data_IF_758613801811
#
_entry.id   IF_758613801811
#
_cell.length_a   1.000
_cell.length_b   1.000
_cell.length_c   1.000
_cell.angle_alpha   90.00
_cell.angle_beta   90.00
_cell.angle_gamma   90.00
#
_symmetry.space_group_name_H-M   'P 1'
#
loop_
_entity.id
_entity.type
_entity.pdbx_description
1 polymer ?
#
# COMPACT_ATOMS: atom_id res chain seq x y z
N UNK A 1 -9.48 -6.16 -13.81
CA UNK A 1 -8.50 -4.94 -14.57
C UNK A 1 -7.67 -4.03 -13.80
N UNK A 2 -6.90 -3.41 -13.75
CA UNK A 2 -6.25 -2.39 -12.91
C UNK A 2 -6.13 -0.98 -13.41
N UNK A 3 -6.53 -0.28 -12.50
CA UNK A 3 -6.43 1.34 -12.86
C UNK A 3 -6.00 1.90 -14.00
N UNK A 4 -4.44 1.68 -14.03
CA UNK A 4 -3.48 1.61 -14.39
C UNK A 4 -3.47 1.39 -16.37
N UNK A 5 -4.37 0.28 -16.47
CA UNK A 5 -4.84 -0.37 -18.07
C UNK A 5 -5.74 0.56 -17.94
N UNK A 6 -6.68 0.75 -17.49
CA UNK A 6 -7.99 1.61 -18.03
C UNK A 6 -7.35 3.05 -18.44
N UNK A 7 -6.17 3.75 -17.22
CA UNK A 7 -5.83 5.30 -17.64
C UNK A 7 -5.04 5.28 -18.93
N UNK A 8 -4.77 4.37 -19.82
CA UNK A 8 -3.77 4.17 -20.61
C UNK A 8 -4.92 4.00 -21.83
N UNK A 9 -6.17 3.36 -22.00
CA UNK A 9 -6.58 2.71 -22.49
C UNK A 9 -8.39 4.06 -22.59
N UNK A 10 -8.74 4.38 -21.96
CA UNK A 10 -10.28 5.17 -21.81
C UNK A 10 -9.31 6.60 -21.14
N UNK A 11 -8.42 6.85 -20.55
CA UNK A 11 -7.84 7.98 -19.93
C UNK A 11 -8.22 8.19 -18.53
N UNK A 12 -7.16 9.20 -17.61
CA UNK A 12 -6.82 9.23 -16.67
C UNK A 12 -8.00 9.69 -15.82
N UNK A 13 -9.25 10.44 -16.54
CA UNK A 13 -10.59 10.31 -16.02
C UNK A 13 -11.26 8.66 -14.74
N UNK A 14 -11.30 8.12 -16.01
CA UNK A 14 -11.78 6.82 -15.83
C UNK A 14 -10.82 5.97 -15.06
N UNK A 15 -9.53 6.24 -15.02
CA UNK A 15 -8.59 5.53 -14.20
C UNK A 15 -8.34 5.77 -12.96
N UNK A 16 -8.99 7.16 -12.56
CA UNK A 16 -8.94 7.53 -11.00
C UNK A 16 -10.46 6.77 -10.46
N UNK A 17 -11.24 6.87 -11.71
CA UNK A 17 -13.22 6.28 -10.98
C UNK A 17 -12.57 4.69 -10.22
N UNK A 18 -11.58 4.17 -11.60
CA UNK A 18 -11.58 2.86 -11.20
C UNK A 18 -10.57 2.74 -9.75
N UNK A 19 -9.70 3.14 -10.24
CA UNK A 19 -8.63 3.32 -9.07
C UNK A 19 -9.71 3.83 -7.21
N UNK A 20 -10.30 4.26 -7.39
CA UNK A 20 -11.30 4.67 -6.05
C UNK A 20 -12.06 3.43 -5.70
N UNK A 21 -12.94 2.70 -7.09
CA UNK A 21 -13.28 2.48 -6.44
C UNK A 21 -12.55 0.63 -5.89
N UNK A 22 -11.58 0.16 -6.38
CA UNK A 22 -11.07 -0.73 -6.24
C UNK A 22 -10.19 -0.36 -4.92
N UNK A 23 -10.45 0.68 -4.63
CA UNK A 23 -9.83 0.68 -3.22
C UNK A 23 -10.94 0.58 -1.83
N UNK A 24 -12.45 0.81 -2.48
CA UNK A 24 -13.51 1.00 -1.86
C UNK A 24 -13.42 -0.06 -1.28
N UNK A 25 -13.45 -1.51 -2.44
CA UNK A 25 -13.89 -2.60 -2.48
C UNK A 25 -12.94 -3.24 -1.18
N UNK A 26 -11.75 -2.64 -1.32
CA UNK A 26 -10.90 -3.48 0.12
C UNK A 26 -11.29 -2.54 1.14
N UNK A 27 -11.73 -1.50 1.62
CA UNK A 27 -12.13 0.00 2.73
C UNK A 27 -13.23 -0.65 3.42
N UNK A 28 -14.54 -0.58 2.31
CA UNK A 28 -15.87 -1.22 2.57
C UNK A 28 -16.16 -2.35 3.55
N UNK A 29 -15.62 -3.84 2.90
CA UNK A 29 -15.69 -4.95 3.61
C UNK A 29 -15.41 -5.13 5.00
N UNK A 30 -13.69 -4.72 5.36
CA UNK A 30 -13.29 -4.27 6.63
C UNK A 30 -13.95 -3.82 7.44
N UNK A 31 -14.09 -2.33 6.83
CA UNK A 31 -14.92 -1.18 7.95
C UNK A 31 -16.19 -1.99 8.49
N UNK A 32 -16.82 -2.38 7.66
CA UNK A 32 -18.11 -3.29 8.14
C UNK A 32 -18.35 -4.62 8.67
N UNK A 33 -17.16 -5.26 8.08
CA UNK A 33 -17.23 -6.68 8.74
C UNK A 33 -16.62 -6.73 10.04
N UNK A 34 -15.58 -6.03 10.03
CA UNK A 34 -14.59 -6.25 11.05
C UNK A 34 -15.56 -5.20 12.21
N UNK A 35 -16.18 -4.51 12.12
CA UNK A 35 -16.62 -3.24 13.48
C UNK A 35 -17.91 -3.41 13.84
N UNK A 36 -18.44 -3.27 12.60
CA UNK A 36 -20.17 -3.59 13.04
C UNK A 36 -20.77 -5.33 13.15
N UNK A 37 -20.12 -5.94 12.53
CA UNK A 37 -20.36 -7.33 12.55
C UNK A 37 -19.71 -8.32 14.01
N UNK A 38 -18.59 -8.17 13.81
CA UNK A 38 -17.23 -8.52 15.00
C UNK A 38 -17.79 -8.26 15.64
N UNK A 39 -18.27 -6.88 16.41
CA UNK A 39 -18.81 -6.75 17.50
C UNK A 39 -19.98 -6.56 17.73
N UNK A 40 -21.19 -6.79 17.23
CA UNK A 40 -22.49 -6.64 17.53
C UNK A 40 -23.41 -8.20 17.64
N UNK A 41 -22.34 -9.13 16.59
CA UNK A 41 -23.19 -10.70 16.66
C UNK A 41 -22.18 -11.36 17.76
N UNK A 42 -21.02 -10.92 18.65
CA UNK A 42 -21.09 -11.68 19.75
C UNK A 42 -19.40 -12.83 19.26
N UNK A 43 -19.19 -12.87 17.72
CA UNK A 43 -18.16 -13.32 17.03
C UNK A 43 -16.93 -13.01 17.22
N UNK A 44 -16.00 -11.80 18.09
CA UNK A 44 -15.33 -11.35 18.58
C UNK A 44 -15.56 -11.02 19.83
N UNK A 45 -14.57 -12.02 20.76
CA UNK A 45 -14.57 -11.61 22.33
C UNK A 45 -13.18 -11.18 22.40
N UNK A 46 -12.90 -10.30 23.14
CA UNK A 46 -11.05 -10.23 23.37
C UNK A 46 -10.21 -11.59 23.57
N UNK A 47 -11.39 -12.93 24.19
CA UNK A 47 -10.31 -13.61 24.33
C UNK A 47 -10.97 -14.91 23.05
N UNK A 48 -11.48 -14.40 22.17
CA UNK A 48 -12.04 -15.37 21.54
C UNK A 48 -10.43 -15.45 20.20
N UNK A 49 -10.37 -16.89 19.77
CA UNK A 49 -9.46 -17.17 18.62
C UNK A 49 -9.59 -15.53 17.42
N UNK A 50 -10.95 -15.29 16.90
CA UNK A 50 -11.12 -14.56 16.21
C UNK A 50 -11.38 -13.06 16.36
N UNK A 51 -10.00 -12.44 17.07
CA UNK A 51 -9.82 -11.21 17.65
C UNK A 51 -10.55 -9.67 16.35
N UNK A 52 -10.79 -9.22 16.70
CA UNK A 52 -10.84 -7.84 15.83
C UNK A 52 -10.14 -7.81 14.34
N UNK A 53 -8.91 -7.52 14.99
CA UNK A 53 -7.71 -7.14 13.78
C UNK A 53 -7.35 -8.19 12.81
N UNK A 54 -7.70 -9.84 14.03
CA UNK A 54 -7.43 -11.01 12.71
C UNK A 54 -8.91 -11.07 11.41
N UNK A 55 -9.72 -10.78 12.02
CA UNK A 55 -11.11 -10.68 11.38
C UNK A 55 -10.76 -9.51 10.05
N UNK A 56 -10.27 -8.45 10.33
CA UNK A 56 -10.13 -7.16 9.55
C UNK A 56 -8.91 -7.57 8.45
N UNK A 57 -7.74 -8.63 8.88
CA UNK A 57 -6.89 -8.75 7.75
C UNK A 57 -7.37 -10.12 7.03
N UNK A 58 -8.50 -11.07 7.55
CA UNK A 58 -9.48 -11.90 6.87
C UNK A 58 -9.93 -11.50 5.72
N UNK A 59 -10.79 -10.79 6.30
CA UNK A 59 -11.88 -9.75 5.14
C UNK A 59 -10.94 -9.40 4.04
N UNK A 60 -9.90 -8.23 4.23
CA UNK A 60 -8.86 -7.36 3.53
C UNK A 60 -8.51 -8.41 2.36
N UNK A 61 -7.85 -9.30 3.10
CA UNK A 61 -6.90 -10.45 2.29
C UNK A 61 -8.28 -11.46 1.10
N UNK A 62 -9.25 -11.57 1.36
CA UNK A 62 -10.60 -12.00 0.50
C UNK A 62 -10.72 -11.35 -0.42
N UNK A 63 -10.89 -9.71 -0.02
CA UNK A 63 -11.00 -8.69 -1.12
C UNK A 63 -10.28 -8.85 -1.82
N UNK A 64 -8.47 -8.57 -1.97
CA UNK A 64 -7.40 -8.88 -2.64
C UNK A 64 -7.78 -10.11 -3.08
N UNK A 65 -7.97 -11.13 -3.13
CA UNK A 65 -7.78 -12.48 -3.55
C UNK A 65 -9.39 -12.19 -4.37
N UNK A 66 -10.37 -11.49 -3.61
CA UNK A 66 -11.72 -11.73 -5.04
C UNK A 66 -11.13 -10.61 -6.04
N UNK A 67 -10.45 -9.72 -5.72
CA UNK A 67 -9.63 -8.92 -7.08
C UNK A 67 -8.96 -9.41 -8.08
N UNK A 68 -7.99 -10.22 -7.45
CA UNK A 68 -6.84 -10.72 -8.47
C UNK A 68 -7.41 -12.07 -9.42
N UNK A 69 -8.20 -13.00 -8.52
CA UNK A 69 -8.65 -14.23 -8.87
C UNK A 69 -10.21 -14.27 -9.29
N UNK A 70 -10.74 -13.00 -9.81
CA UNK A 70 -12.22 -12.96 -9.77
C UNK A 70 -12.93 -13.95 -11.21
N UNK A 71 -13.76 -14.36 -10.42
CA UNK A 71 -14.50 -15.46 -10.94
C UNK A 71 -15.61 -14.84 -12.25
N UNK A 72 -15.49 -13.46 -12.14
CA UNK A 72 -16.32 -13.04 -13.79
C UNK A 72 -15.37 -12.50 -14.72
N UNK A 73 -14.28 -12.23 -14.50
CA UNK A 73 -12.92 -12.03 -15.55
C UNK A 73 -12.07 -13.36 -15.74
N UNK A 74 -12.88 -14.85 -15.30
CA UNK A 74 -11.76 -16.26 -15.67
C UNK A 74 -10.62 -16.57 -14.84
N UNK A 75 -10.82 -15.42 -13.69
CA UNK A 75 -9.60 -15.76 -12.36
C UNK A 75 -8.56 -14.70 -13.31
N UNK A 76 -8.77 -14.05 -14.47
CA UNK A 76 -7.68 -12.89 -14.92
C UNK A 76 -7.88 -11.41 -14.20
N UNK A 77 -7.70 -11.07 -13.14
CA UNK A 77 -8.19 -10.24 -12.32
C UNK A 77 -7.00 -8.82 -11.99
N UNK A 78 -7.18 -8.29 -11.81
CA UNK A 78 -5.91 -7.08 -11.10
C UNK A 78 -5.14 -7.76 -10.42
N UNK A 79 -3.98 -6.58 -10.20
CA UNK A 79 -2.76 -6.47 -9.44
C UNK A 79 -3.12 -6.38 -7.68
N UNK A 80 -3.77 -6.00 -7.76
CA UNK A 80 -4.20 -5.96 -6.14
C UNK A 80 -3.91 -4.91 -5.06
N UNK A 81 -3.61 -4.03 -5.92
CA UNK A 81 -2.80 -2.59 -5.08
C UNK A 81 -3.42 -2.03 -4.58
N UNK A 82 -4.60 -1.32 -5.00
CA UNK A 82 -5.81 -0.67 -4.93
C UNK A 82 -6.00 -0.90 -3.37
N UNK A 83 -7.04 -2.15 -3.80
CA UNK A 83 -7.39 -3.23 -2.71
C UNK A 83 -6.68 -3.30 -1.77
N UNK A 84 -5.36 -3.28 -1.68
CA UNK A 84 -4.80 -3.82 -0.70
C UNK A 84 -4.63 -2.46 0.29
N UNK A 85 -4.26 -1.66 -0.39
CA UNK A 85 -4.14 -0.26 -0.05
C UNK A 85 -5.87 0.23 0.68
N UNK A 86 -6.76 -0.24 0.14
CA UNK A 86 -8.36 0.12 0.87
C UNK A 86 -8.36 -0.99 2.17
N UNK A 87 -7.72 -2.20 1.91
CA UNK A 87 -7.37 -2.70 3.94
C UNK A 87 -6.66 -1.84 4.55
N UNK A 88 -5.90 -1.44 4.39
CA UNK A 88 -4.99 -1.05 5.18
C UNK A 88 -5.65 0.31 5.51
N UNK A 89 -6.24 1.11 5.17
CA UNK A 89 -6.91 2.38 4.99
C UNK A 89 -7.83 2.05 6.35
N UNK A 90 -8.36 1.20 6.16
CA UNK A 90 -9.11 0.64 7.05
C UNK A 90 -8.67 -0.20 8.78
N UNK A 91 -7.81 -0.73 8.31
CA UNK A 91 -6.99 -1.27 9.34
C UNK A 91 -6.50 -0.21 10.19
N UNK A 92 -5.33 0.20 9.89
CA UNK A 92 -4.16 1.03 9.68
C UNK A 92 -4.19 2.82 9.32
N UNK A 93 -5.01 2.94 9.38
CA UNK A 93 -5.47 4.69 9.09
C UNK A 93 -4.09 5.85 8.92
N UNK A 94 -3.78 6.06 10.44
CA UNK A 94 -2.58 6.90 10.53
C UNK A 94 -1.57 6.51 10.24
N UNK A 95 -1.40 5.07 10.34
CA UNK A 95 0.22 4.47 9.52
C UNK A 95 0.01 4.68 8.07
N UNK A 96 -1.18 4.48 7.84
CA UNK A 96 -1.10 4.33 6.25
C UNK A 96 -1.00 5.82 5.36
N UNK A 97 -1.45 6.51 6.15
CA UNK A 97 -1.99 8.03 6.04
C UNK A 97 -0.14 8.70 5.98
N UNK A 98 0.94 8.35 7.35
CA UNK A 98 2.19 8.77 7.18
C UNK A 98 3.25 7.93 6.13
N UNK A 99 2.51 6.40 5.96
CA UNK A 99 3.27 6.38 4.35
C UNK A 99 3.02 7.12 3.29
N UNK A 100 1.95 7.41 3.31
CA UNK A 100 1.42 8.13 2.01
C UNK A 100 2.06 9.37 2.01
N UNK A 101 2.41 10.15 3.24
CA UNK A 101 3.42 11.28 3.05
C UNK A 101 4.48 11.31 2.66
N UNK A 102 5.47 10.00 3.34
CA UNK A 102 6.71 9.61 2.81
C UNK A 102 7.01 8.76 1.57
N UNK A 103 5.55 8.39 0.66
CA UNK A 103 5.88 8.16 -0.46
C UNK A 103 6.29 9.38 -0.98
N UNK A 104 4.84 10.69 -0.97
CA UNK A 104 4.75 11.85 -1.58
C UNK A 104 6.15 12.60 -1.64
N UNK A 105 6.42 12.76 -0.49
CA UNK A 105 7.81 13.12 -0.03
C UNK A 105 9.28 12.59 -1.15
N UNK A 106 9.52 11.15 -0.60
CA UNK A 106 10.49 10.77 -1.30
C UNK A 106 10.29 10.80 -2.87
N UNK A 107 9.11 10.60 -3.51
CA UNK A 107 9.04 10.85 -4.53
C UNK A 107 9.41 12.62 -5.40
N UNK A 108 8.83 13.21 -4.46
CA UNK A 108 9.42 14.51 -4.65
C UNK A 108 10.53 15.05 -4.75
N UNK A 109 11.20 14.96 -3.71
CA UNK A 109 13.11 14.47 -3.76
C UNK A 109 13.71 13.87 -4.82
N UNK A 110 13.59 12.49 -5.01
CA UNK A 110 14.51 11.34 -5.50
C UNK A 110 13.93 11.46 -7.24
N UNK A 111 12.52 11.31 -7.36
CA UNK A 111 11.76 11.18 -8.72
C UNK A 111 11.61 9.32 -8.74
N UNK A 112 12.02 8.87 -7.69
CA UNK A 112 12.10 7.58 -7.91
C UNK A 112 10.56 6.76 -7.13
N UNK A 113 9.76 6.67 -8.01
CA UNK A 113 8.69 5.80 -7.25
C UNK A 113 8.61 4.31 -6.52
N UNK A 114 9.69 3.54 -6.96
CA UNK A 114 10.53 2.46 -6.05
C UNK A 114 10.79 2.45 -4.86
N UNK A 115 11.63 3.39 -5.11
CA UNK A 115 12.63 4.19 -3.36
C UNK A 115 11.08 4.44 -2.58
N UNK A 116 10.14 5.06 -3.27
CA UNK A 116 9.49 5.76 -2.63
C UNK A 116 8.04 4.75 -1.77
N UNK A 117 7.91 3.65 -2.36
CA UNK A 117 7.41 2.48 -2.32
C UNK A 117 7.47 1.81 -1.01
N UNK A 118 8.93 1.67 -1.32
CA UNK A 118 9.45 0.82 -0.23
C UNK A 118 9.74 1.40 1.36
N UNK A 119 10.25 3.09 0.94
CA UNK A 119 9.81 3.80 1.91
C UNK A 119 8.98 4.10 2.97
N UNK A 120 8.01 4.25 1.89
CA UNK A 120 6.50 4.31 2.88
C UNK A 120 5.55 2.70 3.40
N UNK A 121 6.12 1.31 2.34
CA UNK A 121 5.88 0.45 3.19
C UNK A 121 6.58 0.22 4.62
N UNK A 122 7.78 0.60 4.69
CA UNK A 122 8.86 0.66 5.76
C UNK A 122 8.31 1.29 7.02
N UNK A 123 8.06 2.60 6.82
CA UNK A 123 7.30 3.19 7.60
C UNK A 123 5.66 2.60 8.22
N UNK A 124 5.14 1.86 7.36
CA UNK A 124 3.91 1.50 8.47
C UNK A 124 4.01 0.74 9.87
N UNK A 125 5.10 -0.64 9.39
CA UNK A 125 5.39 -0.91 10.98
C UNK A 125 5.92 -0.45 11.89
N UNK A 126 7.07 0.07 11.59
CA UNK A 126 7.75 1.80 12.45
C UNK A 126 6.60 2.66 12.63
N UNK A 127 6.00 3.27 12.51
CA UNK A 127 4.57 4.04 13.28
C UNK A 127 3.90 3.10 13.95
N UNK A 128 4.10 2.12 13.67
CA UNK A 128 2.84 1.16 14.57
C UNK A 128 3.43 0.67 15.69
N UNK A 129 4.94 0.53 15.70
CA UNK A 129 5.99 0.24 17.00
C UNK A 129 5.53 1.53 17.62
N UNK A 130 6.47 2.59 17.17
CA UNK A 130 6.40 3.73 18.00
C UNK A 130 5.18 4.39 18.71
N UNK A 131 4.13 4.03 18.19
CA UNK A 131 2.69 4.99 18.59
C UNK A 131 2.47 3.89 20.31
N UNK A 132 2.27 2.50 19.26
CA UNK A 132 2.49 1.41 20.66
C UNK A 132 3.39 1.71 22.03
N UNK A 133 5.08 1.70 21.51
CA UNK A 133 5.86 1.05 22.44
C UNK A 133 6.58 2.65 23.39
N UNK A 134 6.83 3.77 22.39
CA UNK A 134 7.23 4.89 23.00
C UNK A 134 6.41 5.88 23.62
N UNK A 135 5.01 6.08 22.33
CA UNK A 135 3.75 7.00 23.03
C UNK A 135 2.96 6.22 23.17
N UNK A 136 2.76 4.99 23.83
CA UNK A 136 1.84 4.13 25.07
C UNK A 136 0.41 4.43 24.40
N UNK A 137 0.46 4.72 23.44
CA UNK A 137 -1.06 4.69 22.73
C UNK A 137 -1.83 3.15 22.50
N UNK A 138 -3.26 2.86 23.29
CA UNK A 138 -3.58 1.28 23.49
C UNK A 138 -4.16 1.23 21.72
N UNK A 139 -3.78 0.07 21.38
CA UNK A 139 -3.89 -0.12 19.97
C UNK A 139 -4.25 -2.23 19.96
N UNK A 140 -5.33 -2.28 20.06
CA UNK A 140 -6.27 -3.52 20.11
C UNK A 140 -5.54 -4.46 19.05
N UNK A 141 -4.88 -5.76 19.70
CA UNK A 141 -4.16 -6.55 18.57
C UNK A 141 -3.17 -6.27 18.12
N UNK A 142 -2.34 -5.25 18.64
CA UNK A 142 -0.65 -4.97 18.69
C UNK A 142 -0.03 -6.15 17.96
N UNK A 143 0.10 -7.06 18.56
CA UNK A 143 1.08 -8.17 18.12
C UNK A 143 0.50 -8.87 16.82
N UNK A 144 -0.81 -8.76 16.10
CA UNK A 144 -1.40 -9.50 15.26
C UNK A 144 -1.36 -8.26 14.39
N UNK A 145 -0.97 -7.28 14.65
CA UNK A 145 -1.16 -6.18 13.07
C UNK A 145 0.66 -5.98 12.98
N UNK A 146 1.71 -6.15 13.82
CA UNK A 146 3.19 -5.74 13.88
C UNK A 146 3.42 -6.90 12.68
N UNK A 147 3.24 -8.38 13.68
CA UNK A 147 3.13 -9.44 12.48
C UNK A 147 2.89 -9.60 11.02
N UNK A 148 1.92 -9.52 11.17
CA UNK A 148 1.02 -8.76 9.80
C UNK A 148 2.22 -7.70 8.95
N UNK A 149 2.26 -6.30 9.72
CA UNK A 149 2.91 -5.32 8.31
C UNK A 149 4.15 -5.61 8.43
N UNK A 150 5.01 -6.48 9.55
CA UNK A 150 6.23 -6.79 8.91
C UNK A 150 6.43 -8.05 8.13
N UNK A 151 5.50 -8.69 7.65
CA UNK A 151 5.08 -9.75 7.34
C UNK A 151 4.94 -8.54 5.33
N UNK A 152 4.18 -8.22 5.36
CA UNK A 152 3.78 -7.25 4.08
C UNK A 152 4.79 -6.42 3.74
N UNK A 153 5.36 -6.10 4.39
CA UNK A 153 7.02 -5.02 4.42
C UNK A 153 7.45 -6.37 3.78
N UNK A 154 8.08 -7.25 4.11
CA UNK A 154 9.23 -8.60 3.54
C UNK A 154 8.41 -8.89 2.15
N UNK A 155 7.17 -9.14 2.07
CA UNK A 155 6.41 -9.26 0.42
C UNK A 155 6.81 -8.17 -0.52
N UNK A 156 6.54 -6.91 -0.05
CA UNK A 156 6.70 -5.16 -0.58
C UNK A 156 8.80 -5.26 -1.34
N UNK A 157 9.41 -5.85 -0.26
CA UNK A 157 10.67 -5.66 -0.69
C UNK A 157 10.71 -6.92 -1.22
N UNK A 158 10.41 -8.29 -1.55
CA UNK A 158 10.61 -8.77 -2.16
C UNK A 158 10.18 -8.42 -3.92
N UNK A 159 9.20 -7.97 -3.97
CA UNK A 159 8.60 -8.13 -5.23
C UNK A 159 9.09 -6.89 -5.88
N UNK A 160 9.84 -5.74 -4.84
CA UNK A 160 10.46 -4.84 -5.14
C UNK A 160 12.45 -5.01 -5.41
N UNK A 161 12.63 -6.15 -5.26
CA UNK A 161 13.81 -6.76 -5.50
C UNK A 161 15.06 -6.49 -6.92
N UNK A 162 14.16 -6.51 -8.27
CA UNK A 162 14.38 -5.82 -9.50
C UNK A 162 14.68 -4.31 -9.26
N UNK A 163 13.80 -3.74 -8.61
CA UNK A 163 14.15 -2.18 -8.39
C UNK A 163 15.53 -1.87 -7.65
N UNK A 164 15.40 -2.69 -6.32
CA UNK A 164 16.41 -2.55 -5.68
C UNK A 164 17.61 -2.85 -6.40
N UNK A 165 17.94 -3.86 -6.94
CA UNK A 165 19.35 -3.83 -7.83
C UNK A 165 19.31 -2.90 -9.26
N UNK A 166 18.31 -2.09 -9.46
CA UNK A 166 18.75 -0.57 -10.42
C UNK A 166 18.92 0.36 -9.72
N UNK A 167 18.20 0.74 -8.48
CA UNK A 167 18.63 1.49 -7.88
C UNK A 167 19.91 1.71 -7.28
N UNK A 168 20.44 0.97 -7.19
CA UNK A 168 22.18 0.13 -6.38
C UNK A 168 22.63 0.60 -7.88
N UNK A 169 22.60 -0.03 -8.97
CA UNK A 169 23.37 0.36 -10.44
C UNK A 169 23.01 1.86 -10.86
N UNK A 170 22.03 2.50 -10.59
CA UNK A 170 21.76 3.91 -10.98
C UNK A 170 21.00 3.54 -12.38
N UNK A 171 20.48 2.92 -12.21
CA UNK A 171 19.66 2.34 -14.03
C UNK A 171 18.11 2.09 -13.88
N UNK A 172 17.91 2.83 -12.42
CA UNK A 172 16.21 2.65 -12.33
C UNK A 172 15.63 4.27 -12.73
N UNK A 173 14.42 3.90 -13.63
CA UNK A 173 13.69 4.97 -13.56
C UNK A 173 13.26 6.06 -13.35
N UNK A 174 13.66 7.55 -13.05
CA UNK A 174 13.15 8.65 -12.97
C UNK A 174 11.81 9.02 -13.41
N UNK A 175 10.78 9.28 -12.46
CA UNK A 175 9.28 10.25 -12.65
C UNK A 175 9.69 11.56 -12.88
N UNK A 176 10.74 12.50 -13.53
CA UNK A 176 11.29 13.70 -13.40
C UNK A 176 10.20 14.72 -13.42
N UNK A 177 8.71 14.90 -13.61
CA UNK A 177 7.98 15.39 -13.96
C UNK A 177 7.13 15.91 -12.52
N UNK A 178 7.47 15.12 -11.61
CA UNK A 178 7.12 15.33 -10.18
C UNK A 178 8.21 15.11 -8.89
N UNK A 179 9.39 15.92 -9.77
CA UNK A 179 10.60 16.25 -8.87
C UNK A 179 10.63 17.93 -8.79
N UNK A 180 10.30 18.07 -6.79
CA UNK A 180 10.16 19.31 -6.52
C UNK A 180 11.50 19.81 -6.78
N UNK A 181 12.46 19.16 -6.55
CA UNK A 181 13.89 19.72 -6.74
C UNK A 181 14.70 19.06 -8.10
N UNK A 182 14.54 20.02 -9.83
CA UNK A 182 15.19 20.11 -10.30
C UNK A 182 16.65 19.78 -10.17
N UNK A 183 17.40 18.68 -9.41
CA UNK A 183 19.01 18.47 -9.42
C UNK A 183 19.42 18.77 -11.07
N UNK A 184 20.12 20.18 -10.45
CA UNK A 184 20.86 20.99 -11.81
C UNK A 184 21.92 19.93 -12.57
N UNK A 185 21.90 18.37 -12.64
CA UNK A 185 23.13 17.80 -12.46
C UNK A 185 22.60 16.99 -13.57
N UNK A 186 21.56 16.99 -14.66
CA UNK A 186 21.58 16.12 -15.91
C UNK A 186 22.11 17.04 -17.14
N UNK A 187 22.63 18.09 -16.83
CA UNK A 187 23.34 19.35 -18.03
C UNK A 187 24.70 18.64 -18.61
N UNK A 188 25.15 17.77 -18.19
CA UNK A 188 26.96 17.42 -18.11
C UNK A 188 27.49 16.03 -18.90
N UNK A 189 26.32 15.69 -19.84
CA UNK A 189 26.30 14.21 -20.18
C UNK A 189 26.42 14.39 -21.81
N UNK A 190 25.52 16.09 -22.53
CA UNK A 190 25.23 16.10 -23.69
C UNK A 190 27.10 16.73 -24.39
N UNK A 191 27.85 17.05 -23.91
CA UNK A 191 28.88 17.55 -24.17
C UNK A 191 30.55 17.32 -24.50
N UNK A 192 30.19 15.76 -24.81
CA UNK A 192 31.48 15.34 -24.45
C UNK A 192 31.22 13.51 -25.98
N UNK A 193 31.05 14.37 -27.42
CA UNK A 193 31.54 13.51 -28.36
C UNK A 193 30.93 14.55 -28.92
N UNK A 194 32.41 15.11 -29.41
CA UNK A 194 33.28 15.88 -30.69
C UNK A 194 34.62 15.74 -30.83
#
# INVERSE_FOLDING_TARGET
>A
MGSTNIMRTLGTKWGIIVQVIDILKGFVPVMLFANLIGSNWGMCGEDSFLNLPILGIIVGMSAIAGHVWSCFVKFKGGKGVNTAAGMLIAILPIEFGVGIFVFVLTVGISGYVSLASMLASSTIPLVLFLRYNLFRVDIKGYFTLIYFTLGFLLLVLFTHRSNIARLISGTENKFEKWRFLKCACSKKKAYKIE
#
